data_IF_252105018733
#
_entry.id   IF_252105018733
#
_cell.length_a   1.000
_cell.length_b   1.000
_cell.length_c   1.000
_cell.angle_alpha   90.00
_cell.angle_beta   90.00
_cell.angle_gamma   90.00
#
_symmetry.space_group_name_H-M   'P 1'
#
loop_
_entity.id
_entity.type
_entity.pdbx_description
1 polymer ?
#
# COMPACT_ATOMS: atom_id res chain seq x y z
N UNK A 1 -21.00 -40.73 19.46
CA UNK A 1 -19.61 -40.09 19.64
C UNK A 1 -18.83 -40.40 18.72
N UNK A 2 -18.10 -38.76 18.27
CA UNK A 2 -17.21 -38.82 17.24
C UNK A 2 -16.05 -39.79 17.87
N UNK A 3 -15.22 -40.51 17.20
CA UNK A 3 -14.02 -40.98 17.48
C UNK A 3 -12.67 -40.55 16.66
N UNK A 4 -11.88 -39.41 17.27
CA UNK A 4 -10.53 -38.90 16.12
C UNK A 4 -9.82 -39.71 15.70
N UNK A 5 -9.68 -41.05 16.39
CA UNK A 5 -8.89 -41.93 15.08
C UNK A 5 -9.93 -43.37 14.92
N UNK A 6 -10.01 -43.87 13.70
CA UNK A 6 -10.36 -45.16 13.56
C UNK A 6 -9.59 -45.94 14.14
N UNK A 7 -8.33 -46.21 13.79
CA UNK A 7 -6.99 -46.70 13.94
C UNK A 7 -5.93 -46.83 15.04
N UNK A 8 -6.52 -46.10 16.08
CA UNK A 8 -5.33 -45.90 16.78
C UNK A 8 -3.66 -45.28 17.02
N UNK A 9 -3.93 -45.18 15.63
CA UNK A 9 -2.15 -44.19 15.52
C UNK A 9 -2.63 -42.89 15.75
N UNK A 10 -1.35 -42.52 16.00
CA UNK A 10 -1.47 -40.58 16.30
C UNK A 10 -0.90 -40.01 14.85
N UNK A 11 -1.22 -39.25 13.73
CA UNK A 11 -0.54 -38.89 12.60
C UNK A 11 0.78 -37.88 12.59
N UNK A 12 1.94 -37.98 12.69
CA UNK A 12 2.50 -37.44 12.94
C UNK A 12 2.86 -36.04 12.20
N UNK A 13 1.67 -35.67 10.95
CA UNK A 13 1.63 -34.97 10.36
C UNK A 13 0.58 -33.92 11.07
N UNK A 14 -0.06 -34.16 12.09
CA UNK A 14 -0.75 -33.61 12.62
C UNK A 14 -0.29 -33.16 14.06
N UNK A 15 0.91 -33.91 14.70
CA UNK A 15 1.81 -34.12 15.81
C UNK A 15 2.50 -32.89 16.02
N UNK A 16 3.34 -32.09 14.95
CA UNK A 16 3.94 -31.37 15.23
C UNK A 16 2.99 -29.93 15.55
N UNK A 17 2.94 -29.55 16.78
CA UNK A 17 2.43 -28.55 17.47
C UNK A 17 2.56 -27.28 16.49
N UNK A 18 2.16 -26.50 16.34
CA UNK A 18 1.83 -24.95 15.67
C UNK A 18 2.89 -24.64 16.65
N UNK A 19 4.19 -24.15 16.40
CA UNK A 19 4.91 -23.76 17.33
C UNK A 19 4.61 -22.37 17.36
N UNK A 20 3.90 -21.74 18.25
CA UNK A 20 3.75 -20.35 18.35
C UNK A 20 4.98 -19.46 18.93
N UNK A 21 5.83 -19.41 17.61
CA UNK A 21 7.33 -18.53 18.06
C UNK A 21 6.86 -17.15 18.03
N UNK A 22 7.25 -16.76 19.10
CA UNK A 22 6.90 -14.99 19.11
C UNK A 22 7.47 -14.12 17.77
N UNK A 23 7.30 -13.83 16.90
CA UNK A 23 7.80 -13.07 16.24
C UNK A 23 7.95 -11.21 16.19
N UNK A 24 8.78 -10.73 17.21
CA UNK A 24 8.29 -9.69 17.11
C UNK A 24 9.24 -9.21 15.83
N UNK A 25 8.38 -7.57 15.53
CA UNK A 25 9.05 -7.06 14.90
C UNK A 25 8.98 -5.40 14.94
N UNK A 26 9.82 -4.65 14.63
CA UNK A 26 9.73 -3.15 14.71
C UNK A 26 10.51 -2.37 13.53
N UNK A 27 9.86 -1.31 13.43
CA UNK A 27 10.03 -0.41 12.39
C UNK A 27 10.44 0.55 13.19
N UNK A 28 11.22 2.27 11.78
CA UNK A 28 11.70 3.20 12.22
C UNK A 28 11.66 4.18 10.80
N UNK A 29 10.86 5.35 11.33
CA UNK A 29 10.62 6.04 10.43
C UNK A 29 11.27 7.55 10.45
N UNK A 30 11.44 8.43 9.29
CA UNK A 30 11.46 10.51 9.76
C UNK A 30 10.56 10.72 8.70
N UNK A 31 9.84 11.78 9.04
CA UNK A 31 9.12 12.09 8.20
C UNK A 31 9.31 13.75 8.41
N UNK A 32 9.47 14.81 7.24
CA UNK A 32 9.66 15.85 6.96
C UNK A 32 8.57 16.50 6.18
N UNK A 33 8.11 17.47 6.42
CA UNK A 33 7.38 18.43 5.83
C UNK A 33 7.39 19.39 6.11
N UNK A 34 7.20 20.12 5.06
CA UNK A 34 6.34 21.79 5.05
C UNK A 34 5.43 22.02 4.52
N UNK A 35 5.24 23.25 4.02
CA UNK A 35 3.79 23.48 3.08
C UNK A 35 3.10 22.82 1.86
N UNK A 36 4.53 23.30 1.39
CA UNK A 36 4.53 22.85 -0.20
C UNK A 36 5.09 21.29 -0.62
N UNK A 37 6.11 20.92 0.55
CA UNK A 37 6.65 19.68 0.23
C UNK A 37 7.03 18.85 1.11
N UNK A 38 7.04 17.39 0.88
CA UNK A 38 7.33 16.54 2.15
C UNK A 38 8.28 15.23 1.58
N UNK A 39 9.22 15.00 2.21
CA UNK A 39 10.34 13.40 2.57
C UNK A 39 10.16 12.79 3.86
N UNK A 40 9.81 11.86 3.05
CA UNK A 40 9.65 10.61 4.30
C UNK A 40 10.64 9.31 3.78
N UNK A 41 11.12 8.80 4.99
CA UNK A 41 12.24 7.46 4.74
C UNK A 41 11.58 6.30 6.13
N UNK A 42 11.50 5.49 5.58
CA UNK A 42 10.71 4.62 6.53
C UNK A 42 11.28 2.99 6.29
N UNK A 43 11.54 2.01 7.43
CA UNK A 43 12.08 0.82 7.47
C UNK A 43 10.66 0.41 8.35
N UNK A 44 9.90 -0.30 7.65
CA UNK A 44 8.88 -0.78 8.81
C UNK A 44 9.09 -1.92 9.40
N UNK A 45 10.22 -3.05 9.03
CA UNK A 45 10.91 -4.26 9.10
C UNK A 45 12.29 -4.26 9.72
N UNK A 46 12.45 -3.75 10.58
CA UNK A 46 14.25 -4.18 11.43
C UNK A 46 14.33 -5.40 11.96
N UNK A 47 13.59 -6.24 12.09
CA UNK A 47 13.87 -7.57 12.87
C UNK A 47 13.91 -8.48 11.64
N UNK A 48 14.54 -9.43 11.90
CA UNK A 48 14.66 -10.63 10.87
C UNK A 48 14.13 -11.78 11.22
N UNK A 49 13.24 -12.19 11.48
CA UNK A 49 12.75 -13.15 12.02
C UNK A 49 12.58 -14.45 10.98
N UNK A 50 13.52 -15.88 11.65
CA UNK A 50 14.16 -16.64 11.56
C UNK A 50 12.91 -17.79 11.54
N UNK A 51 12.50 -18.14 10.19
CA UNK A 51 11.58 -19.74 10.38
C UNK A 51 12.27 -20.76 10.30
N UNK A 52 12.98 -21.26 10.78
CA UNK A 52 14.27 -22.02 10.65
C UNK A 52 13.93 -23.33 11.06
N UNK A 53 12.52 -23.81 11.69
CA UNK A 53 12.44 -25.32 12.23
C UNK A 53 10.88 -25.25 11.44
N UNK A 54 10.54 -25.34 10.29
CA UNK A 54 9.47 -26.44 9.57
C UNK A 54 10.55 -27.25 8.55
N UNK A 55 10.63 -28.50 8.98
CA UNK A 55 11.26 -29.62 8.21
C UNK A 55 10.47 -30.22 7.82
N UNK A 56 9.02 -29.63 7.22
CA UNK A 56 8.02 -30.30 6.57
C UNK A 56 7.31 -28.75 5.39
N UNK A 57 7.60 -27.67 5.54
CA UNK A 57 7.34 -26.50 4.94
C UNK A 57 8.38 -25.78 4.41
N UNK A 58 8.43 -25.56 2.79
CA UNK A 58 9.66 -24.74 2.31
C UNK A 58 9.38 -23.43 3.40
N UNK A 59 10.67 -23.07 3.35
CA UNK A 59 10.83 -21.62 4.21
C UNK A 59 10.96 -20.87 3.13
N UNK A 60 9.75 -20.16 2.38
CA UNK A 60 9.25 -19.50 1.47
C UNK A 60 8.67 -18.20 2.67
N UNK A 61 9.57 -17.51 2.95
CA UNK A 61 9.22 -15.93 3.33
C UNK A 61 10.57 -15.63 4.73
N UNK A 62 11.75 -15.35 3.79
CA UNK A 62 12.51 -14.30 4.10
C UNK A 62 11.85 -13.16 4.31
N UNK A 63 11.36 -12.26 5.47
CA UNK A 63 10.90 -11.35 5.79
C UNK A 63 11.67 -10.02 5.17
N UNK A 64 11.56 -10.00 3.75
CA UNK A 64 12.53 -9.26 3.11
C UNK A 64 12.70 -7.75 4.11
N UNK A 65 13.69 -7.52 4.34
CA UNK A 65 13.69 -5.95 4.82
C UNK A 65 14.23 -5.42 3.70
N UNK A 66 12.99 -4.14 3.81
CA UNK A 66 12.46 -3.22 2.48
C UNK A 66 12.58 -1.89 3.34
N UNK A 67 13.30 -0.95 2.54
CA UNK A 67 13.24 0.51 2.95
C UNK A 67 13.07 1.31 1.97
N UNK A 68 11.96 2.28 2.65
CA UNK A 68 11.45 3.03 1.69
C UNK A 68 11.52 4.69 1.71
N UNK A 69 12.53 5.16 0.89
CA UNK A 69 12.13 6.45 0.73
C UNK A 69 11.20 7.41 -0.26
N UNK A 70 10.53 8.09 0.11
CA UNK A 70 9.28 8.96 -0.82
C UNK A 70 8.81 10.31 -0.79
N UNK A 71 8.36 10.82 -1.28
CA UNK A 71 8.38 12.44 -1.21
C UNK A 71 7.74 13.13 -2.26
N UNK A 72 7.18 14.38 -2.03
CA UNK A 72 5.91 15.17 -3.17
C UNK A 72 5.65 16.29 -2.64
N UNK A 73 5.43 17.17 -4.05
CA UNK A 73 5.26 18.39 -4.02
C UNK A 73 3.86 19.07 -4.40
N UNK A 74 3.25 19.64 -3.76
CA UNK A 74 2.09 20.38 -4.11
C UNK A 74 2.27 21.56 -4.40
N UNK A 75 1.99 21.88 -6.03
CA UNK A 75 2.10 23.08 -6.72
C UNK A 75 0.66 23.53 -7.27
N UNK A 76 0.60 24.80 -6.61
CA UNK A 76 -0.89 25.73 -6.40
C UNK A 76 -1.02 26.34 -7.88
N UNK A 77 -1.75 25.63 -8.96
CA UNK A 77 -1.56 26.29 -10.67
C UNK A 77 -2.38 27.71 -10.50
N UNK A 78 -3.21 27.50 -9.85
CA UNK A 78 -4.14 28.92 -10.15
C UNK A 78 -4.25 29.94 -8.26
N UNK A 79 -3.97 30.89 -8.33
CA UNK A 79 -4.31 31.83 -7.33
C UNK A 79 -4.97 31.44 -6.08
N UNK A 80 -6.53 30.64 -6.93
CA UNK A 80 -7.70 30.53 -6.37
C UNK A 80 -7.80 29.03 -5.85
N UNK A 81 -6.54 28.47 -5.53
CA UNK A 81 -6.22 26.87 -5.34
C UNK A 81 -7.49 26.31 -6.21
N UNK A 82 -8.10 26.20 -7.37
CA UNK A 82 -9.07 25.45 -7.75
C UNK A 82 -8.32 24.76 -8.45
N UNK A 83 -6.98 24.34 -9.35
CA UNK A 83 -6.05 23.46 -9.73
C UNK A 83 -4.97 23.13 -8.68
N UNK A 84 -4.92 22.06 -7.99
CA UNK A 84 -3.75 21.38 -7.45
C UNK A 84 -3.14 20.67 -8.03
N UNK A 85 -1.70 20.43 -8.58
CA UNK A 85 -0.69 19.25 -8.88
C UNK A 85 -0.41 19.12 -7.90
N UNK A 86 0.09 17.35 -7.34
CA UNK A 86 1.12 17.02 -6.71
C UNK A 86 1.60 15.69 -7.38
N UNK A 87 2.67 15.87 -8.42
CA UNK A 87 3.92 14.72 -8.20
C UNK A 87 4.59 14.54 -6.90
N UNK A 88 4.33 12.89 -6.77
CA UNK A 88 4.98 12.39 -5.82
C UNK A 88 6.15 11.02 -6.93
N UNK A 89 6.94 10.98 -5.82
CA UNK A 89 7.74 9.74 -6.01
C UNK A 89 8.03 9.06 -4.81
N UNK A 90 8.59 7.40 -4.56
CA UNK A 90 8.88 6.33 -4.20
C UNK A 90 9.70 5.36 -4.76
N UNK A 91 10.41 5.54 -3.78
CA UNK A 91 11.84 4.47 -4.47
C UNK A 91 11.67 3.41 -2.59
N UNK A 92 11.45 2.28 -3.41
CA UNK A 92 11.76 0.81 -2.53
C UNK A 92 12.88 0.28 -3.14
N UNK A 93 13.35 -0.03 -1.78
CA UNK A 93 14.85 -1.00 -1.50
C UNK A 93 14.70 -2.05 -1.00
N UNK A 94 14.45 -3.09 -1.12
CA UNK A 94 14.42 -4.93 -0.82
C UNK A 94 15.58 -5.67 -0.92
N UNK A 95 16.23 -6.01 0.28
CA UNK A 95 17.18 -6.99 0.11
C UNK A 95 17.22 -8.18 -0.72
N UNK A 96 17.66 -8.81 -1.71
CA UNK A 96 17.82 -9.45 -2.10
C UNK A 96 16.88 -9.24 -3.77
N UNK A 97 15.42 -8.24 -4.04
CA UNK A 97 15.33 -7.72 -4.71
C UNK A 97 15.45 -6.94 -5.31
N UNK A 98 15.30 -6.32 -6.98
CA UNK A 98 15.57 -5.51 -7.97
C UNK A 98 14.96 -4.27 -7.09
N UNK A 99 15.97 -3.35 -7.19
CA UNK A 99 14.69 -1.72 -6.70
C UNK A 99 14.19 -1.05 -7.47
N UNK A 100 12.91 -0.84 -6.82
CA UNK A 100 11.95 -0.64 -7.51
C UNK A 100 11.45 1.39 -7.55
N UNK A 101 10.66 1.80 -8.11
CA UNK A 101 10.64 3.23 -8.09
C UNK A 101 9.16 3.35 -8.58
N UNK A 102 8.08 3.92 -7.72
CA UNK A 102 6.92 4.41 -8.36
C UNK A 102 6.88 6.19 -8.42
N UNK A 103 6.63 6.31 -9.41
CA UNK A 103 6.46 7.66 -10.00
C UNK A 103 4.42 8.18 -9.85
N UNK A 104 3.82 8.82 -9.53
CA UNK A 104 2.82 9.08 -9.15
C UNK A 104 2.35 10.67 -9.50
N UNK A 105 1.52 11.70 -10.05
CA UNK A 105 1.32 12.19 -10.38
C UNK A 105 -0.27 12.88 -10.40
N UNK A 106 -0.78 13.84 -9.31
CA UNK A 106 -1.89 13.83 -8.84
C UNK A 106 -2.63 15.14 -9.66
N UNK A 107 -3.34 15.29 -9.82
CA UNK A 107 -4.39 16.07 -10.08
C UNK A 107 -5.76 16.54 -9.13
N UNK A 108 -5.77 17.80 -8.82
CA UNK A 108 -6.93 17.92 -7.82
C UNK A 108 -7.66 19.30 -8.63
N UNK A 109 -8.92 18.76 -8.97
CA UNK A 109 -9.79 19.81 -9.72
C UNK A 109 -10.72 20.82 -9.07
N UNK A 110 -10.83 21.90 -8.46
CA UNK A 110 -12.19 22.79 -8.14
C UNK A 110 -12.42 21.62 -6.40
N UNK A 111 -11.68 20.74 -5.81
CA UNK A 111 -11.39 20.50 -4.85
C UNK A 111 -12.29 18.92 -5.00
N UNK A 112 -12.97 18.84 -5.81
CA UNK A 112 -14.31 17.62 -6.23
C UNK A 112 -13.79 16.72 -6.87
N UNK A 113 -12.71 16.73 -7.89
CA UNK A 113 -12.45 15.84 -8.70
C UNK A 113 -10.55 16.02 -8.57
N UNK A 114 -10.32 14.16 -8.30
CA UNK A 114 -9.21 14.19 -8.08
C UNK A 114 -8.81 12.84 -9.03
N UNK A 115 -7.94 13.20 -10.28
CA UNK A 115 -7.13 12.53 -10.98
C UNK A 115 -6.07 12.15 -10.25
N UNK A 116 -5.33 10.77 -10.70
CA UNK A 116 -3.92 10.43 -9.96
C UNK A 116 -3.46 9.60 -10.99
N UNK A 117 -2.72 9.62 -11.47
CA UNK A 117 -1.76 8.46 -12.48
C UNK A 117 -0.61 7.87 -11.89
N UNK A 118 -0.03 7.14 -12.04
CA UNK A 118 1.19 6.45 -11.02
C UNK A 118 1.86 5.45 -12.14
N UNK A 119 3.27 5.28 -12.39
CA UNK A 119 4.06 4.56 -12.97
C UNK A 119 5.07 4.01 -11.27
N UNK A 120 4.82 2.45 -11.82
CA UNK A 120 5.50 1.57 -11.25
C UNK A 120 6.49 0.68 -11.87
N UNK A 121 7.44 1.25 -11.72
CA UNK A 121 8.61 0.20 -12.79
C UNK A 121 8.97 -0.87 -12.41
N UNK A 122 8.89 -1.59 -13.79
CA UNK A 122 8.81 -3.35 -13.43
C UNK A 122 7.90 -4.09 -13.42
N UNK A 123 6.79 -2.94 -12.69
CA UNK A 123 5.47 -3.66 -12.53
C UNK A 123 4.11 -3.13 -13.22
N UNK A 124 3.26 -1.89 -13.25
CA UNK A 124 1.89 -1.45 -13.53
C UNK A 124 2.08 0.18 -14.06
N UNK A 125 1.43 0.60 -14.89
CA UNK A 125 0.62 1.63 -14.47
C UNK A 125 -0.86 1.59 -13.78
N UNK A 126 -1.06 2.71 -13.45
CA UNK A 126 -2.27 2.97 -12.53
C UNK A 126 -2.86 4.01 -12.63
N UNK A 127 -4.04 3.97 -13.12
CA UNK A 127 -4.97 5.78 -13.27
C UNK A 127 -5.80 5.11 -12.40
N UNK A 128 -6.02 5.86 -11.55
CA UNK A 128 -7.34 6.73 -10.39
C UNK A 128 -8.28 7.82 -10.54
N UNK A 129 -9.41 8.17 -10.60
CA UNK A 129 -10.07 9.23 -10.38
C UNK A 129 -11.14 8.82 -8.92
N UNK A 130 -11.22 10.40 -8.35
CA UNK A 130 -12.44 10.15 -7.55
C UNK A 130 -12.98 11.42 -7.90
N UNK A 131 -14.24 11.35 -7.13
CA UNK A 131 -15.13 12.18 -7.41
C UNK A 131 -15.98 12.69 -5.52
N UNK A 132 -15.65 13.60 -5.51
CA UNK A 132 -16.22 14.26 -4.01
C UNK A 132 -18.10 15.00 -4.37
N UNK A 133 -18.66 14.17 -4.13
CA UNK A 133 -20.60 14.37 -4.52
C UNK A 133 -20.88 15.80 -3.23
N UNK A 134 -20.26 15.55 -2.16
CA UNK A 134 -20.69 15.94 -1.07
C UNK A 134 -19.77 16.16 -0.16
N UNK A 135 -19.61 16.99 0.91
CA UNK A 135 -18.40 16.95 1.90
C UNK A 135 -18.42 15.30 2.69
N UNK A 136 -19.59 14.38 2.70
CA UNK A 136 -19.35 12.84 3.38
C UNK A 136 -19.67 12.10 2.13
N UNK A 137 -19.69 12.00 1.04
CA UNK A 137 -19.48 11.44 0.15
C UNK A 137 -18.75 11.62 -1.18
N UNK A 138 -17.97 10.21 -1.29
CA UNK A 138 -16.53 10.10 -2.22
C UNK A 138 -16.88 8.86 -3.43
N UNK A 139 -16.86 9.13 -4.13
CA UNK A 139 -16.94 7.81 -5.30
C UNK A 139 -15.46 7.59 -6.18
N UNK A 140 -14.76 6.83 -6.03
CA UNK A 140 -13.54 5.98 -6.51
C UNK A 140 -13.71 5.13 -7.73
N UNK A 141 -12.68 5.06 -8.65
CA UNK A 141 -12.44 4.06 -10.02
C UNK A 141 -11.13 4.62 -10.25
N UNK A 142 -10.69 3.11 -9.48
CA UNK A 142 -9.19 2.59 -10.22
C UNK A 142 -9.01 1.72 -11.21
N UNK A 143 -7.79 1.90 -11.72
CA UNK A 143 -7.53 0.71 -12.68
C UNK A 143 -6.27 0.68 -12.87
N UNK A 144 -5.56 -0.82 -12.58
CA UNK A 144 -4.44 -0.85 -13.17
C UNK A 144 -3.88 -2.16 -13.93
N UNK A 145 -2.99 -1.59 -14.75
CA UNK A 145 -2.63 -2.47 -15.83
C UNK A 145 -1.06 -2.55 -16.13
N UNK A 146 -0.72 -4.10 -15.68
CA UNK A 146 0.49 -4.55 -15.27
C UNK A 146 0.88 -4.72 -16.69
N UNK A 147 2.18 -4.58 -17.09
CA UNK A 147 3.06 -4.93 -17.66
C UNK A 147 4.61 -6.07 -18.09
N UNK A 148 4.28 -6.63 -16.71
CA UNK A 148 5.11 -7.71 -16.74
C UNK A 148 4.93 -8.70 -17.34
N UNK A 149 5.78 -10.25 -17.26
CA UNK A 149 5.31 -11.38 -17.60
C UNK A 149 4.30 -12.18 -17.58
N UNK A 150 3.46 -11.42 -16.47
CA UNK A 150 1.94 -12.04 -16.41
C UNK A 150 0.77 -11.31 -17.12
N UNK A 151 1.54 -10.37 -17.80
CA UNK A 151 0.33 -9.33 -18.46
C UNK A 151 -0.74 -10.31 -19.56
N UNK A 152 -0.19 -11.17 -20.35
CA UNK A 152 -0.97 -12.26 -21.21
C UNK A 152 -2.02 -13.07 -20.53
N UNK A 153 -1.59 -13.08 -19.22
CA UNK A 153 -2.44 -13.78 -18.11
C UNK A 153 -3.46 -13.08 -17.05
N UNK A 154 -2.91 -12.00 -17.49
CA UNK A 154 -4.17 -10.72 -16.35
C UNK A 154 -4.54 -9.47 -17.70
N UNK A 155 -5.55 -9.89 -17.65
CA UNK A 155 -6.06 -8.20 -18.20
C UNK A 155 -6.45 -7.06 -17.24
N UNK A 156 -5.26 -6.93 -16.92
CA UNK A 156 -5.55 -5.44 -15.40
C UNK A 156 -6.39 -5.68 -14.53
N UNK A 157 -6.58 -5.30 -13.18
CA UNK A 157 -7.91 -4.73 -12.15
C UNK A 157 -8.16 -3.53 -12.12
N UNK A 158 -9.62 -3.53 -12.34
CA UNK A 158 -10.71 -2.31 -11.87
C UNK A 158 -11.19 -2.41 -10.79
N UNK A 159 -11.50 -1.04 -10.12
CA UNK A 159 -11.51 -1.31 -8.27
C UNK A 159 -12.51 -0.35 -8.23
N UNK A 160 -13.51 -0.17 -7.75
CA UNK A 160 -15.04 0.80 -7.55
C UNK A 160 -14.27 1.04 -5.84
N UNK A 161 -14.58 2.26 -5.39
CA UNK A 161 -14.59 2.53 -4.20
C UNK A 161 -15.73 3.75 -3.71
N UNK A 162 -16.61 3.01 -2.77
CA UNK A 162 -17.32 4.28 -2.53
C UNK A 162 -17.05 4.51 -0.66
N UNK A 163 -17.19 5.93 -0.33
CA UNK A 163 -16.73 6.25 1.30
C UNK A 163 -17.48 7.36 1.68
N UNK A 164 -18.50 7.00 2.71
CA UNK A 164 -19.20 8.30 3.23
C UNK A 164 -18.49 8.56 4.87
N UNK A 165 -18.41 9.93 5.20
CA UNK A 165 -17.53 10.56 6.14
C UNK A 165 -18.75 11.18 6.76
N UNK A 166 -19.09 10.07 8.32
CA UNK A 166 -20.21 10.44 9.16
C UNK A 166 -19.42 11.35 10.31
N UNK A 167 -19.73 12.65 9.98
CA UNK A 167 -19.18 14.10 11.31
C UNK A 167 -20.63 14.40 11.70
N UNK A 168 -20.85 14.15 13.06
CA UNK A 168 -21.77 14.15 14.11
C UNK A 168 -21.23 15.76 14.81
N UNK A 169 -20.03 16.08 14.71
CA UNK A 169 -19.62 17.43 15.37
C UNK A 169 -18.68 18.43 14.43
N UNK A 170 -18.84 18.36 12.81
CA UNK A 170 -18.92 19.30 12.13
C UNK A 170 -17.61 19.98 11.73
N UNK A 171 -17.00 18.96 11.67
CA UNK A 171 -15.16 18.97 11.43
C UNK A 171 -14.83 18.74 10.18
N UNK A 172 -14.63 20.30 9.54
CA UNK A 172 -14.50 19.62 7.89
C UNK A 172 -12.39 18.94 7.93
N UNK A 173 -12.77 17.37 7.34
CA UNK A 173 -11.38 16.85 7.88
C UNK A 173 -10.49 16.94 6.57
N UNK A 174 -10.70 17.65 5.63
CA UNK A 174 -10.73 17.69 3.61
C UNK A 174 -9.59 18.77 3.96
N UNK A 175 -8.36 18.21 4.32
CA UNK A 175 -6.97 19.33 4.06
C UNK A 175 -6.33 19.52 2.74
N UNK A 176 -6.35 19.81 2.06
CA UNK A 176 -5.36 20.16 0.98
C UNK A 176 -4.28 19.34 0.42
N UNK A 177 -3.25 19.57 1.89
CA UNK A 177 -2.25 18.78 2.11
C UNK A 177 -2.43 17.43 1.87
N UNK A 178 -3.62 16.74 2.54
CA UNK A 178 -4.20 15.25 2.84
C UNK A 178 -5.67 15.47 1.61
N UNK A 179 -5.59 15.47 0.51
CA UNK A 179 -5.73 14.66 -0.59
C UNK A 179 -5.27 13.07 -0.47
#
# INVERSE_FOLDING_TARGET
EYQLYPDGEYDPVFAQDVDLKFLPNFGIGAFLYEDNYYIGLAIPKLVENDFTYNYQNYSTQSEVRTMYLHGGYVFFIDPMSRLIFKPTGMVRYSIGLPLQFDLAANLLVYERLWLGLMFRSGNAVCASTQFFLTKNLRFGFAMDVTYNEIFPYQNGTYEFTMGWDMDFYGRSYIRAKYF
#
